data_IF_360766626479
#
_entry.id   IF_360766626479
#
_cell.length_a   1.000
_cell.length_b   1.000
_cell.length_c   1.000
_cell.angle_alpha   90.00
_cell.angle_beta   90.00
_cell.angle_gamma   90.00
#
_symmetry.space_group_name_H-M   'P 1'
#
loop_
_entity.id
_entity.type
_entity.pdbx_description
1 polymer ?
#
# COMPACT_ATOMS: atom_id res chain seq x y z
N UNK A 1 4.72 -4.93 20.54
CA UNK A 1 6.11 -3.83 19.56
C UNK A 1 5.50 -2.69 19.27
N UNK A 2 6.35 -1.22 19.53
CA UNK A 2 5.78 -0.19 18.52
C UNK A 2 5.70 -0.18 17.43
N UNK A 3 4.48 -0.23 16.43
CA UNK A 3 4.43 -0.27 14.89
C UNK A 3 5.37 0.92 14.34
N UNK A 4 5.79 1.63 14.62
CA UNK A 4 6.55 2.93 14.42
C UNK A 4 8.26 2.51 13.72
N UNK A 5 8.34 1.26 14.76
CA UNK A 5 9.86 0.55 14.33
C UNK A 5 9.71 0.07 13.13
N UNK A 6 8.70 -0.51 12.12
CA UNK A 6 7.91 -0.87 11.17
C UNK A 6 7.88 0.07 10.19
N UNK A 7 6.99 1.40 10.49
CA UNK A 7 7.14 2.38 9.48
C UNK A 7 8.31 2.89 9.09
N UNK A 8 8.25 2.94 7.60
CA UNK A 8 9.68 3.68 7.05
C UNK A 8 9.39 4.97 6.99
N UNK A 9 10.92 5.60 7.21
CA UNK A 9 10.66 6.68 7.55
C UNK A 9 10.01 8.00 6.45
N UNK A 10 10.65 7.74 5.67
CA UNK A 10 9.97 8.45 4.27
C UNK A 10 8.77 8.25 4.19
N UNK A 11 7.83 7.36 4.31
CA UNK A 11 6.64 6.86 4.83
C UNK A 11 6.14 7.82 5.68
N UNK A 12 6.26 7.55 7.45
CA UNK A 12 6.04 8.88 8.08
C UNK A 12 6.46 10.25 8.11
N UNK A 13 6.99 10.87 7.23
CA UNK A 13 7.66 11.71 6.74
C UNK A 13 6.18 12.13 5.98
N UNK A 14 6.21 11.88 4.73
CA UNK A 14 5.47 11.97 3.55
C UNK A 14 3.59 11.94 4.09
N UNK A 15 3.19 11.27 4.58
CA UNK A 15 2.68 11.07 5.76
C UNK A 15 2.08 12.21 7.25
N UNK A 16 3.02 12.68 7.70
CA UNK A 16 2.81 13.46 7.96
C UNK A 16 2.55 15.00 7.47
N UNK A 17 3.46 15.30 6.42
CA UNK A 17 3.28 16.41 5.47
C UNK A 17 1.94 16.33 4.60
N UNK A 18 1.09 15.25 4.17
CA UNK A 18 0.16 14.93 4.00
C UNK A 18 -1.38 15.29 4.94
N UNK A 19 -1.15 15.53 6.09
CA UNK A 19 -1.90 15.04 7.27
C UNK A 19 -1.62 16.80 7.33
N UNK A 20 -0.59 17.44 7.46
CA UNK A 20 -0.40 18.85 7.11
C UNK A 20 -1.49 19.93 6.91
N UNK A 21 -2.04 19.18 5.24
CA UNK A 21 -2.98 20.24 4.51
C UNK A 21 -4.48 20.46 5.08
N UNK A 22 -4.60 21.50 4.86
CA UNK A 22 -6.05 21.88 5.83
C UNK A 22 -6.81 21.71 4.92
N UNK A 23 -6.88 21.10 3.95
CA UNK A 23 -8.19 20.97 3.66
C UNK A 23 -7.98 18.98 3.03
N UNK A 24 -7.13 18.37 3.63
CA UNK A 24 -7.13 17.19 3.55
C UNK A 24 -8.68 16.72 4.11
N UNK A 25 -8.89 16.81 5.92
CA UNK A 25 -10.03 16.74 6.44
C UNK A 25 -11.43 16.38 5.90
N UNK A 26 -11.66 17.62 5.43
CA UNK A 26 -12.68 18.22 4.61
C UNK A 26 -13.15 17.10 2.97
N UNK A 27 -11.78 17.22 2.53
CA UNK A 27 -12.33 16.25 1.91
C UNK A 27 -11.92 14.98 1.42
N UNK A 28 -11.52 14.40 2.51
CA UNK A 28 -11.69 13.03 3.06
C UNK A 28 -12.88 12.72 3.44
N UNK A 29 -13.72 13.58 4.42
CA UNK A 29 -15.38 14.00 4.82
C UNK A 29 -16.20 13.26 3.44
N UNK A 30 -16.08 13.70 2.78
CA UNK A 30 -16.35 14.66 1.28
C UNK A 30 -16.95 13.17 0.74
N UNK A 31 -15.70 12.64 0.29
CA UNK A 31 -15.49 11.43 -0.28
C UNK A 31 -16.42 10.13 0.00
N UNK A 32 -16.00 10.45 1.48
CA UNK A 32 -17.02 9.18 2.36
C UNK A 32 -18.46 9.10 2.52
N UNK A 33 -19.00 10.73 2.60
CA UNK A 33 -20.34 11.30 2.24
C UNK A 33 -21.01 10.64 1.03
N UNK A 34 -20.06 10.60 -0.21
CA UNK A 34 -20.47 10.55 -1.31
C UNK A 34 -20.88 8.97 -1.72
N UNK A 35 -20.19 8.22 -0.91
CA UNK A 35 -20.42 6.56 -1.18
C UNK A 35 -19.36 6.30 -1.75
N UNK A 36 -18.28 6.43 -1.61
CA UNK A 36 -17.82 6.28 -2.69
C UNK A 36 -17.07 4.84 -2.17
N UNK A 37 -16.39 4.55 -1.11
CA UNK A 37 -16.22 3.14 -0.37
C UNK A 37 -17.43 1.99 -0.70
N UNK A 38 -18.81 2.39 -0.76
CA UNK A 38 -19.76 1.97 -0.99
C UNK A 38 -19.67 1.17 -2.51
N UNK A 39 -19.46 2.59 -3.20
CA UNK A 39 -19.50 1.87 -4.91
C UNK A 39 -18.46 1.07 -5.32
N UNK A 40 -17.36 1.20 -4.49
CA UNK A 40 -15.67 0.36 -5.10
C UNK A 40 -15.97 -1.02 -4.34
N UNK A 41 -16.85 -1.09 -3.50
CA UNK A 41 -17.04 -2.39 -3.01
C UNK A 41 -18.15 -3.39 -3.62
N UNK A 42 -18.90 -2.39 -4.15
CA UNK A 42 -20.50 -3.08 -4.98
C UNK A 42 -19.64 -3.57 -6.24
N UNK A 43 -18.80 -1.81 -6.95
CA UNK A 43 -17.91 -2.94 -8.37
C UNK A 43 -17.40 -3.80 -8.27
N UNK A 44 -16.52 -4.08 -7.11
CA UNK A 44 -15.54 -5.26 -7.02
C UNK A 44 -16.20 -6.47 -6.76
N UNK A 45 -17.76 -6.36 -6.33
CA UNK A 45 -18.27 -7.40 -5.43
C UNK A 45 -19.27 -8.32 -7.08
N UNK A 46 -19.72 -7.38 -7.84
CA UNK A 46 -20.30 -7.94 -9.03
C UNK A 46 -19.14 -8.03 -10.52
N UNK A 47 -17.76 -7.39 -10.17
CA UNK A 47 -17.17 -7.61 -11.55
C UNK A 47 -16.31 -8.76 -11.48
N UNK A 48 -15.64 -9.09 -9.82
CA UNK A 48 -14.72 -10.03 -9.61
C UNK A 48 -14.87 -11.13 -8.63
N UNK A 49 -14.92 -11.84 -8.85
CA UNK A 49 -14.42 -13.65 -8.39
C UNK A 49 -14.06 -13.26 -6.50
N UNK A 50 -15.17 -13.22 -6.01
CA UNK A 50 -14.12 -13.43 -4.13
C UNK A 50 -14.39 -15.37 -3.82
N UNK A 51 -12.95 -14.96 -3.32
CA UNK A 51 -12.53 -16.09 -3.26
C UNK A 51 -12.55 -16.45 -2.03
N UNK A 52 -12.63 -18.00 -1.47
CA UNK A 52 -12.85 -18.28 0.20
C UNK A 52 -12.58 -19.64 -0.13
N UNK A 53 -12.52 -20.59 1.20
CA UNK A 53 -11.85 -21.88 1.10
C UNK A 53 -12.78 -22.89 0.29
N UNK A 54 -14.03 -22.43 -0.44
CA UNK A 54 -14.76 -23.11 -0.99
C UNK A 54 -14.29 -22.83 -2.72
N UNK A 55 -13.83 -21.40 -2.84
CA UNK A 55 -13.35 -21.10 -4.21
C UNK A 55 -11.93 -20.56 -4.60
N UNK A 56 -11.41 -20.99 -5.23
CA UNK A 56 -10.09 -20.58 -5.21
C UNK A 56 -9.03 -21.19 -3.95
N UNK A 57 -9.39 -22.23 -3.68
CA UNK A 57 -8.40 -22.43 -2.48
C UNK A 57 -7.46 -22.11 -2.23
N UNK A 58 -6.37 -22.55 -3.30
CA UNK A 58 -5.46 -22.55 -3.47
C UNK A 58 -4.61 -21.56 -3.38
N UNK A 59 -5.31 -20.06 -3.29
CA UNK A 59 -4.84 -18.54 -3.25
C UNK A 59 -5.73 -18.16 -2.06
N UNK A 60 -6.71 -18.42 -1.73
CA UNK A 60 -7.29 -18.11 -0.48
C UNK A 60 -6.46 -18.36 0.79
N UNK A 61 -6.07 -19.55 1.07
CA UNK A 61 -5.77 -20.36 1.70
C UNK A 61 -4.16 -19.68 2.39
N UNK A 62 -3.95 -18.87 1.65
CA UNK A 62 -2.62 -18.09 1.75
C UNK A 62 -2.43 -17.26 2.68
N UNK A 63 -3.73 -16.25 2.69
CA UNK A 63 -4.17 -15.18 3.38
C UNK A 63 -4.21 -15.08 5.28
N UNK A 64 -4.95 -16.12 5.01
CA UNK A 64 -5.09 -15.97 6.88
C UNK A 64 -4.54 -16.36 7.50
N UNK A 65 -3.30 -17.32 7.16
CA UNK A 65 -2.07 -17.47 8.13
C UNK A 65 -1.11 -16.15 8.62
N UNK A 66 -1.09 -15.52 7.35
CA UNK A 66 -0.66 -14.16 7.32
C UNK A 66 -1.27 -13.04 8.30
N UNK A 67 -2.70 -12.82 8.05
CA UNK A 67 -3.26 -12.27 8.62
C UNK A 67 -3.48 -12.28 10.68
N UNK A 68 -3.01 -13.45 10.65
CA UNK A 68 -3.29 -14.15 11.82
C UNK A 68 -1.89 -13.89 12.44
N UNK A 69 -1.08 -13.72 11.87
CA UNK A 69 0.17 -13.75 12.24
C UNK A 69 0.79 -12.19 12.53
N UNK A 70 -0.10 -10.92 11.95
CA UNK A 70 -0.21 -10.06 11.58
C UNK A 70 -1.40 -9.25 12.67
N UNK A 71 -1.85 -10.29 13.25
CA UNK A 71 -3.27 -9.51 14.20
C UNK A 71 -4.15 -8.93 13.52
N UNK A 72 -4.25 -8.94 12.41
CA UNK A 72 -5.16 -8.13 11.44
C UNK A 72 -6.49 -9.03 11.29
N UNK A 73 -7.70 -8.81 11.36
CA UNK A 73 -8.72 -9.22 10.48
C UNK A 73 -8.31 -9.58 9.30
N UNK A 74 -9.00 -11.20 8.66
CA UNK A 74 -8.60 -11.82 7.31
C UNK A 74 -9.89 -10.76 6.61
N UNK A 75 -9.39 -10.14 5.62
CA UNK A 75 -9.78 -9.18 4.46
C UNK A 75 -10.70 -9.93 3.21
N UNK A 76 -11.98 -9.64 2.66
CA UNK A 76 -12.22 -10.10 1.69
C UNK A 76 -10.99 -10.16 0.66
N UNK A 77 -10.76 -11.41 0.30
CA UNK A 77 -10.39 -11.54 -1.18
C UNK A 77 -10.83 -12.07 -2.34
N UNK A 78 -10.46 -11.14 -3.16
CA UNK A 78 -11.03 -11.32 -5.42
C UNK A 78 -10.25 -11.15 -5.97
N UNK A 79 -10.37 -11.88 -6.85
CA UNK A 79 -9.95 -12.22 -8.20
C UNK A 79 -10.12 -11.80 -9.25
N UNK A 80 -9.68 -10.56 -10.19
CA UNK A 80 -9.68 -9.76 -11.50
C UNK A 80 -9.53 -10.89 -12.44
N UNK A 81 -10.41 -10.53 -13.13
CA UNK A 81 -10.12 -11.51 -14.46
C UNK A 81 -9.36 -10.54 -15.66
N UNK A 82 -7.95 -9.75 -14.82
CA UNK A 82 -7.15 -8.87 -16.06
C UNK A 82 -6.28 -9.43 -16.43
N UNK A 83 -5.72 -9.75 -17.41
CA UNK A 83 -4.18 -9.96 -18.13
C UNK A 83 -3.05 -9.44 -17.57
N UNK A 84 -3.39 -7.91 -16.91
CA UNK A 84 -2.28 -7.16 -16.62
C UNK A 84 -2.32 -7.44 -14.90
N UNK A 85 -0.38 -7.82 -14.53
CA UNK A 85 -0.19 -7.93 -13.29
C UNK A 85 0.03 -6.83 -12.09
N UNK A 86 -1.24 -7.06 -11.58
CA UNK A 86 -1.34 -5.97 -10.44
C UNK A 86 -2.37 -6.62 -9.01
N UNK A 87 -1.74 -6.34 -8.16
CA UNK A 87 -2.49 -6.18 -6.43
C UNK A 87 -2.87 -4.81 -6.19
N UNK A 88 -4.04 -4.50 -5.45
CA UNK A 88 -4.32 -3.32 -4.30
C UNK A 88 -5.29 -3.80 -3.35
N UNK A 89 -5.07 -3.49 -2.01
CA UNK A 89 -6.01 -3.35 -0.86
C UNK A 89 -7.11 -1.95 -0.75
N UNK A 90 -7.89 -1.87 -0.62
CA UNK A 90 -9.37 -1.10 -0.54
C UNK A 90 -10.39 -1.18 0.45
N UNK A 91 -10.76 -0.04 0.32
CA UNK A 91 -11.96 0.26 1.61
C UNK A 91 -11.52 0.63 2.77
N UNK A 92 -13.14 1.42 3.37
CA UNK A 92 -12.92 1.59 4.72
C UNK A 92 -13.56 1.57 5.55
N UNK A 93 -14.69 0.64 5.54
CA UNK A 93 -15.72 -0.17 6.09
C UNK A 93 -15.52 -1.58 5.85
N UNK A 94 -15.37 -1.51 4.46
CA UNK A 94 -15.30 -3.06 4.20
C UNK A 94 -13.70 -3.34 3.60
N UNK A 95 -12.59 -3.55 3.98
CA UNK A 95 -11.36 -3.84 3.57
C UNK A 95 -11.41 -4.89 2.69
N UNK A 96 -10.87 -5.11 1.58
CA UNK A 96 -10.75 -6.16 0.76
C UNK A 96 -9.09 -6.12 0.12
N UNK A 97 -8.69 -7.00 -0.88
CA UNK A 97 -7.51 -7.13 -1.42
C UNK A 97 -8.09 -7.53 -2.53
N UNK A 98 -7.28 -7.20 -3.77
CA UNK A 98 -7.18 -7.93 -5.15
C UNK A 98 -6.43 -8.29 -5.66
N UNK A 99 -6.34 -9.41 -6.27
CA UNK A 99 -5.34 -9.85 -7.05
C UNK A 99 -5.76 -10.20 -8.76
N UNK A 100 -5.30 -10.54 -9.69
CA UNK A 100 -5.27 -10.16 -11.18
C UNK A 100 -5.35 -10.97 -11.47
N UNK A 101 -5.43 -12.32 -12.37
CA UNK A 101 -5.14 -13.14 -13.47
C UNK A 101 -3.92 -13.24 -13.54
N UNK A 102 -3.19 -11.97 -14.13
CA UNK A 102 -2.09 -11.70 -14.70
C UNK A 102 -1.01 -11.52 -13.43
N UNK A 103 -1.10 -11.41 -12.39
CA UNK A 103 -0.43 -11.81 -11.34
C UNK A 103 0.06 -13.43 -10.81
N UNK A 104 -1.59 -13.78 -10.95
CA UNK A 104 -1.71 -15.40 -10.16
C UNK A 104 -0.89 -15.97 -11.27
N UNK A 105 -1.08 -16.06 -12.63
CA UNK A 105 -0.32 -16.66 -13.54
C UNK A 105 1.36 -16.56 -13.35
N UNK A 106 1.83 -15.26 -13.47
CA UNK A 106 2.85 -14.86 -13.44
C UNK A 106 3.74 -14.74 -11.85
N UNK A 107 3.42 -15.16 -11.10
CA UNK A 107 3.92 -15.15 -9.49
C UNK A 107 4.05 -16.89 -9.40
N UNK A 108 5.10 -17.10 -9.10
CA UNK A 108 5.28 -18.49 -8.14
C UNK A 108 4.36 -18.47 -6.80
N UNK A 109 4.49 -19.51 -6.11
CA UNK A 109 3.63 -19.36 -5.08
C UNK A 109 4.49 -18.70 -3.45
N UNK A 110 5.65 -18.51 -3.93
CA UNK A 110 6.35 -18.19 -2.71
C UNK A 110 6.02 -16.55 -2.82
N UNK A 111 6.18 -15.99 -4.45
CA UNK A 111 6.18 -14.64 -4.39
C UNK A 111 4.90 -14.03 -4.37
N UNK A 112 3.84 -15.11 -4.54
CA UNK A 112 2.57 -14.76 -3.91
C UNK A 112 2.13 -14.43 -2.94
N UNK A 113 2.51 -15.65 -2.16
CA UNK A 113 2.71 -14.88 -0.40
C UNK A 113 3.37 -13.37 -0.14
N UNK A 114 4.78 -13.16 -0.90
CA UNK A 114 4.94 -11.85 -0.25
C UNK A 114 4.67 -11.09 -0.58
N UNK A 115 3.38 -11.36 -1.83
CA UNK A 115 2.61 -10.27 -2.24
C UNK A 115 1.63 -10.06 -1.48
N UNK A 116 0.85 -10.84 -1.10
CA UNK A 116 -0.49 -10.86 -0.08
C UNK A 116 0.19 -10.38 1.14
N UNK A 117 1.39 -10.51 1.65
CA UNK A 117 2.12 -10.01 3.00
C UNK A 117 2.49 -8.84 2.93
N UNK A 118 2.14 -8.40 1.67
CA UNK A 118 2.97 -6.88 1.11
C UNK A 118 0.88 -5.65 1.31
N UNK A 119 0.25 -6.70 0.52
CA UNK A 119 -0.72 -5.92 0.89
C UNK A 119 -1.81 -5.98 2.21
N UNK A 120 -1.26 -7.33 2.81
CA UNK A 120 -1.51 -7.04 4.32
C UNK A 120 -0.95 -6.26 5.22
N UNK A 121 0.39 -5.73 5.03
CA UNK A 121 1.20 -4.67 5.52
C UNK A 121 0.37 -3.00 5.14
N UNK A 122 -0.06 -2.89 4.01
CA UNK A 122 -1.32 -1.89 3.89
C UNK A 122 -2.00 -1.11 4.97
N UNK A 123 -2.68 -2.68 5.34
CA UNK A 123 -3.81 -2.90 6.28
C UNK A 123 -3.76 -2.51 7.95
N UNK A 124 -2.31 -3.53 7.84
CA UNK A 124 -1.66 -3.27 9.24
C UNK A 124 -1.34 -1.68 9.46
N UNK A 125 -0.73 -1.17 8.90
CA UNK A 125 0.00 0.36 8.67
C UNK A 125 -0.99 1.65 8.36
N UNK A 126 -2.43 1.27 8.34
CA UNK A 126 -3.53 2.07 8.29
C UNK A 126 -3.50 2.74 6.94
N UNK A 127 -2.67 2.55 5.91
CA UNK A 127 -2.24 2.81 4.84
C UNK A 127 -4.08 2.80 4.08
N UNK A 128 -4.57 2.00 4.11
CA UNK A 128 -6.06 1.80 3.59
C UNK A 128 -7.20 3.11 3.33
N UNK A 129 -6.98 3.67 3.88
CA UNK A 129 -8.18 5.00 4.15
C UNK A 129 -7.73 6.28 2.78
N UNK A 130 -5.99 6.58 3.23
CA UNK A 130 -5.25 7.49 2.43
C UNK A 130 -5.33 6.81 0.97
N UNK A 131 -4.78 5.66 0.19
CA UNK A 131 -5.31 4.84 -0.61
C UNK A 131 -6.31 4.53 -1.45
N UNK A 132 -7.40 4.78 -0.60
CA UNK A 132 -8.56 4.47 -1.19
C UNK A 132 -9.21 5.96 -1.47
N UNK A 133 -8.82 7.03 -0.58
CA UNK A 133 -8.63 8.87 -1.10
C UNK A 133 -8.59 8.76 -2.04
N UNK A 134 -6.76 8.66 -2.24
CA UNK A 134 -6.19 8.72 -3.75
C UNK A 134 -7.00 8.05 -4.78
N UNK A 135 -7.16 6.43 -4.72
CA UNK A 135 -7.83 6.19 -5.69
C UNK A 135 -9.39 7.12 -6.29
N UNK A 136 -10.52 7.63 -5.21
CA UNK A 136 -11.39 8.34 -5.86
C UNK A 136 -11.03 9.58 -6.27
N UNK A 137 -9.86 10.44 -5.76
CA UNK A 137 -9.39 11.56 -6.32
C UNK A 137 -9.05 11.23 -7.74
N UNK A 138 -8.58 10.48 -8.08
CA UNK A 138 -7.42 9.90 -9.41
C UNK A 138 -8.76 8.76 -10.37
N UNK A 139 -9.61 8.54 -9.82
CA UNK A 139 -10.67 7.66 -10.88
C UNK A 139 -11.73 8.74 -11.04
N UNK A 140 -12.20 9.53 -9.78
CA UNK A 140 -13.32 10.41 -10.00
C UNK A 140 -12.41 12.07 -10.15
N UNK A 141 -11.57 12.80 -10.49
CA UNK A 141 -10.95 13.53 -9.83
C UNK A 141 -11.60 15.08 -10.67
N UNK A 142 -11.99 14.60 -11.92
CA UNK A 142 -12.37 15.88 -13.09
C UNK A 142 -14.23 15.44 -12.34
N UNK A 143 -14.74 15.09 -12.28
CA UNK A 143 -16.19 14.76 -11.58
C UNK A 143 -15.99 15.80 -10.22
N UNK A 144 -15.38 15.04 -9.22
CA UNK A 144 -15.10 15.32 -7.53
C UNK A 144 -14.89 17.16 -7.99
N UNK A 145 -13.54 17.70 -9.01
CA UNK A 145 -13.45 19.15 -9.38
C UNK A 145 -14.46 19.61 -9.49
N UNK A 146 -15.39 19.46 -10.33
CA UNK A 146 -16.47 20.45 -10.95
C UNK A 146 -17.84 20.36 -9.14
N UNK A 147 -17.90 19.26 -8.56
CA UNK A 147 -18.65 18.74 -7.23
C UNK A 147 -17.42 19.81 -6.18
N UNK A 148 -16.66 19.29 -5.91
CA UNK A 148 -15.78 19.71 -4.97
C UNK A 148 -14.98 21.47 -4.88
N UNK A 149 -14.89 22.01 -6.28
CA UNK A 149 -14.24 23.51 -6.71
C UNK A 149 -15.14 24.34 -5.62
N UNK A 150 -16.41 24.09 -5.28
CA UNK A 150 -17.10 25.22 -4.64
C UNK A 150 -17.06 24.83 -2.80
N UNK A 151 -16.33 23.84 -3.04
CA UNK A 151 -15.71 23.34 -1.34
C UNK A 151 -14.42 23.69 -1.05
N UNK A 152 -13.50 23.41 -1.84
CA UNK A 152 -12.03 23.78 -1.58
C UNK A 152 -11.23 24.79 -2.47
N UNK A 153 -12.01 24.23 -4.14
CA UNK A 153 -10.98 25.47 -4.60
C UNK A 153 -9.80 24.90 -5.62
N UNK A 154 -9.96 25.03 -6.85
CA UNK A 154 -9.01 24.32 -7.53
C UNK A 154 -7.69 24.41 -6.95
N UNK A 155 -7.25 25.52 -6.58
CA UNK A 155 -5.86 25.69 -6.17
C UNK A 155 -5.42 24.90 -4.80
N UNK A 156 -6.40 24.24 -4.02
CA UNK A 156 -5.85 23.38 -3.34
C UNK A 156 -5.90 21.93 -3.69
N UNK A 157 -6.41 21.38 -4.63
CA UNK A 157 -6.61 19.55 -5.01
C UNK A 157 -4.95 19.68 -5.66
N UNK A 158 -4.24 20.57 -6.34
CA UNK A 158 -2.94 19.80 -6.95
C UNK A 158 -2.18 19.31 -5.80
N UNK A 159 -1.62 20.65 -4.71
CA UNK A 159 -1.22 20.22 -3.63
C UNK A 159 -1.36 18.71 -2.78
N UNK A 160 -2.71 18.50 -2.41
CA UNK A 160 -3.64 17.22 -1.97
C UNK A 160 -2.67 16.50 -2.96
N UNK A 161 -3.14 16.37 -4.61
CA UNK A 161 -2.58 15.38 -5.30
C UNK A 161 -1.58 15.07 -5.43
N UNK A 162 -0.66 15.74 -5.06
CA UNK A 162 1.14 16.05 -5.28
C UNK A 162 1.34 14.71 -3.77
N UNK A 163 0.81 15.46 -2.88
CA UNK A 163 1.08 14.73 -1.45
C UNK A 163 0.50 13.24 -1.54
N UNK A 164 -0.71 13.16 -2.03
CA UNK A 164 -1.49 11.55 -1.69
C UNK A 164 -0.35 10.72 -2.68
N UNK A 165 0.32 11.13 -3.80
CA UNK A 165 1.03 10.27 -4.71
C UNK A 165 2.37 10.23 -3.96
N UNK A 166 2.75 11.23 -3.27
CA UNK A 166 4.19 11.15 -2.73
C UNK A 166 4.19 10.59 -1.69
N UNK A 167 3.14 10.66 -0.73
CA UNK A 167 2.74 9.61 0.13
C UNK A 167 2.74 8.04 -0.29
N UNK A 168 1.89 7.81 -1.08
CA UNK A 168 1.46 6.78 -1.59
C UNK A 168 3.21 5.37 -1.93
N UNK A 169 3.58 6.41 -2.42
CA UNK A 169 5.14 5.80 -2.99
C UNK A 169 5.65 5.23 -1.73
N UNK A 170 5.92 6.36 -0.84
CA UNK A 170 6.42 6.33 0.50
C UNK A 170 5.89 4.93 1.27
N UNK A 171 4.59 4.56 1.24
CA UNK A 171 3.89 3.56 1.78
C UNK A 171 3.95 2.51 1.69
N UNK A 172 4.41 1.98 0.09
CA UNK A 172 5.16 0.65 -0.45
C UNK A 172 6.36 0.65 0.13
N UNK A 173 7.20 0.97 0.57
CA UNK A 173 8.44 1.00 1.31
C UNK A 173 8.12 0.30 2.69
N UNK A 174 7.40 0.72 3.39
CA UNK A 174 6.52 0.34 4.65
C UNK A 174 6.15 -1.04 4.22
N UNK A 175 5.21 -1.27 3.19
CA UNK A 175 4.41 -2.77 3.05
C UNK A 175 5.62 -3.58 2.15
N UNK A 176 6.52 -3.14 1.81
CA UNK A 176 7.66 -4.22 1.56
C UNK A 176 8.16 -4.62 2.74
N UNK A 177 8.58 -4.15 4.10
CA UNK A 177 9.20 -4.13 5.36
C UNK A 177 8.04 -5.47 5.83
N UNK A 178 6.55 -5.28 5.73
CA UNK A 178 5.91 -6.11 6.11
C UNK A 178 6.27 -7.58 5.35
N UNK A 179 5.94 -7.53 3.78
CA UNK A 179 6.22 -8.23 3.28
C UNK A 179 7.61 -9.60 3.67
N UNK A 180 8.64 -8.68 4.00
CA UNK A 180 10.18 -9.32 3.80
C UNK A 180 10.16 -9.82 5.93
N UNK A 181 9.38 -9.70 6.03
CA UNK A 181 8.98 -10.61 7.65
C UNK A 181 8.15 -11.82 7.77
N UNK A 182 7.50 -12.46 5.96
CA UNK A 182 7.29 -13.53 5.88
C UNK A 182 7.68 -14.11 4.56
N UNK A 183 8.55 -13.58 4.08
CA UNK A 183 9.29 -14.01 2.53
C UNK A 183 10.98 -12.71 2.64
N UNK A 184 11.64 -13.87 1.94
CA UNK A 184 12.82 -13.11 1.91
C UNK A 184 12.93 -11.93 1.14
N UNK A 185 13.95 -10.83 0.93
CA UNK A 185 13.92 -9.85 0.21
C UNK A 185 14.16 -10.25 -1.81
N UNK A 186 14.62 -11.18 -1.49
CA UNK A 186 14.93 -11.48 -2.75
C UNK A 186 13.93 -12.12 -3.22
N UNK A 187 12.92 -12.83 -2.65
CA UNK A 187 11.83 -13.52 -3.47
C UNK A 187 10.72 -11.97 -3.69
N UNK A 188 10.50 -11.01 -2.60
CA UNK A 188 9.76 -9.71 -3.36
C UNK A 188 10.78 -9.25 -4.43
N UNK A 189 11.79 -9.07 -3.89
CA UNK A 189 12.68 -8.46 -5.67
C UNK A 189 12.34 -9.43 -6.77
N UNK A 190 12.03 -10.52 -7.19
CA UNK A 190 11.51 -11.23 -7.72
C UNK A 190 9.90 -11.18 -8.28
N UNK A 191 9.75 -11.02 -7.46
CA UNK A 191 7.69 -10.58 -7.69
C UNK A 191 7.74 -9.24 -7.82
N UNK A 192 8.52 -8.36 -8.21
CA UNK A 192 8.62 -6.96 -8.51
C UNK A 192 9.06 -7.15 -9.84
N UNK A 193 10.31 -7.85 -10.03
CA UNK A 193 10.52 -7.75 -11.27
C UNK A 193 9.54 -8.46 -12.22
N UNK A 194 8.88 -9.37 -11.57
CA UNK A 194 7.61 -9.73 -12.96
C UNK A 194 6.71 -8.99 -12.72
N UNK A 195 6.28 -7.96 -12.18
CA UNK A 195 5.00 -7.29 -12.03
C UNK A 195 5.83 -6.20 -12.98
N UNK A 196 7.09 -5.47 -13.15
CA UNK A 196 7.49 -4.59 -13.95
C UNK A 196 7.42 -5.65 -15.41
N UNK A 197 6.91 -6.55 -15.41
CA UNK A 197 6.99 -7.37 -16.76
C UNK A 197 8.37 -7.82 -17.36
N UNK A 198 9.51 -7.78 -16.74
CA UNK A 198 10.33 -8.41 -17.30
C UNK A 198 10.14 -9.39 -17.41
N UNK A 199 10.39 -10.33 -18.66
CA UNK A 199 10.63 -11.43 -19.31
C UNK A 199 11.02 -12.61 -18.45
N UNK A 200 10.43 -13.51 -17.95
CA UNK A 200 10.89 -14.73 -17.31
C UNK A 200 12.74 -14.95 -17.74
N UNK A 201 12.91 -15.52 -18.63
CA UNK A 201 14.36 -15.86 -19.50
C UNK A 201 15.01 -14.69 -19.28
N UNK A 202 15.36 -13.38 -18.84
CA UNK A 202 15.73 -12.15 -18.13
C UNK A 202 15.92 -12.22 -16.86
N UNK A 203 14.53 -12.44 -16.39
CA UNK A 203 14.89 -13.07 -14.66
C UNK A 203 15.83 -14.27 -14.44
N UNK A 204 15.51 -14.95 -15.05
CA UNK A 204 16.26 -16.21 -15.02
C UNK A 204 17.80 -16.24 -15.07
N UNK A 205 18.15 -14.54 -15.43
CA UNK A 205 20.13 -14.36 -15.70
C UNK A 205 20.33 -13.38 -14.98
N UNK A 206 19.23 -12.96 -14.35
CA UNK A 206 19.38 -11.38 -13.27
C UNK A 206 20.43 -11.78 -12.21
N UNK A 207 21.40 -11.35 -11.85
CA UNK A 207 21.90 -10.82 -10.74
C UNK A 207 21.02 -9.76 -9.81
N UNK A 208 20.32 -9.82 -8.81
CA UNK A 208 18.93 -9.37 -8.25
C UNK A 208 19.67 -8.23 -7.36
N UNK A 209 21.31 -8.79 -6.21
CA UNK A 209 22.19 -7.97 -5.83
C UNK A 209 22.44 -6.61 -6.87
N UNK A 210 22.96 -7.22 -7.76
CA UNK A 210 23.71 -6.05 -8.88
C UNK A 210 22.15 -5.50 -9.67
N UNK A 211 20.87 -6.12 -9.51
CA UNK A 211 19.85 -5.25 -9.60
C UNK A 211 19.29 -3.89 -8.88
N UNK A 212 19.60 -4.71 -8.11
CA UNK A 212 18.97 -3.28 -6.61
C UNK A 212 19.61 -2.50 -5.97
N UNK A 213 21.46 -2.93 -6.48
CA UNK A 213 22.39 -1.81 -6.24
C UNK A 213 21.55 -0.40 -7.11
N UNK A 214 21.37 -0.50 -8.07
CA UNK A 214 20.87 0.81 -8.97
C UNK A 214 19.89 1.88 -7.96
N UNK A 215 18.81 1.11 -6.58
CA UNK A 215 18.88 1.92 -5.88
C UNK A 215 19.67 2.48 -4.84
N UNK A 216 20.66 2.07 -4.59
CA UNK A 216 21.54 2.75 -4.10
C UNK A 216 22.37 4.17 -5.03
N UNK A 217 22.33 3.64 -6.36
CA UNK A 217 22.55 5.00 -6.85
C UNK A 217 21.46 6.09 -7.04
N UNK A 218 20.25 5.49 -7.42
CA UNK A 218 19.23 6.65 -6.76
C UNK A 218 19.32 7.05 -5.71
N UNK A 219 19.66 6.53 -4.45
CA UNK A 219 19.97 7.25 -2.93
C UNK A 219 20.84 8.61 -3.07
N UNK A 220 21.82 8.20 -3.97
CA UNK A 220 22.82 8.98 -4.15
C UNK A 220 22.89 10.17 -5.11
N UNK A 221 21.42 10.35 -5.92
CA UNK A 221 20.92 11.27 -6.38
C UNK A 221 20.33 12.07 -5.45
N UNK A 222 19.74 11.48 -4.66
CA UNK A 222 19.03 11.77 -3.44
C UNK A 222 19.66 12.85 -2.46
N UNK A 223 20.61 12.70 -2.78
CA UNK A 223 21.72 13.04 -1.34
C UNK A 223 22.65 14.31 -2.20
N UNK A 224 21.65 14.64 -3.18
CA UNK A 224 22.54 15.47 -4.61
C UNK A 224 21.39 16.81 -4.64
N UNK A 225 21.76 17.58 -4.92
CA UNK A 225 21.06 18.90 -5.45
C UNK A 225 20.20 19.05 -6.60
N UNK A 226 20.30 17.72 -7.38
CA UNK A 226 19.83 17.03 -8.66
C UNK A 226 18.12 16.62 -8.06
N UNK A 227 18.14 16.23 -6.37
CA UNK A 227 17.21 15.35 -5.97
C UNK A 227 15.98 16.43 -6.17
N UNK A 228 15.53 17.67 -6.04
CA UNK A 228 14.51 18.19 -6.33
C UNK A 228 13.71 18.45 -7.07
N UNK A 229 15.20 17.82 -8.47
CA UNK A 229 14.24 18.05 -9.79
C UNK A 229 13.68 16.44 -9.66
N UNK A 230 14.22 15.53 -9.15
CA UNK A 230 13.76 14.21 -9.35
C UNK A 230 12.53 13.86 -8.77
N UNK A 231 12.12 14.57 -7.38
CA UNK A 231 10.90 14.54 -6.61
C UNK A 231 9.85 15.27 -7.85
N UNK A 232 10.21 16.69 -8.38
CA UNK A 232 9.37 17.12 -9.18
C UNK A 232 8.56 16.34 -10.29
N UNK A 233 9.42 15.48 -10.91
CA UNK A 233 9.91 14.87 -12.26
C UNK A 233 8.88 13.60 -11.38
N UNK A 234 9.21 13.21 -10.71
CA UNK A 234 8.14 11.51 -9.80
C UNK A 234 6.92 12.23 -9.21
N UNK A 235 6.78 13.82 -8.98
CA UNK A 235 5.96 14.17 -8.71
C UNK A 235 4.42 14.66 -9.92
N UNK A 236 5.00 14.46 -11.16
CA UNK A 236 4.05 15.14 -12.47
C UNK A 236 4.42 13.56 -12.61
N UNK A 237 5.02 12.32 -12.56
CA UNK A 237 4.81 11.60 -13.49
C UNK A 237 3.66 10.70 -12.76
N UNK A 238 2.65 9.73 -13.62
CA UNK A 238 1.17 8.98 -13.51
C UNK A 238 1.86 7.44 -12.90
N UNK A 239 2.88 7.64 -12.38
CA UNK A 239 3.93 5.77 -11.54
C UNK A 239 3.18 5.99 -10.39
N UNK A 240 2.02 5.15 -10.42
CA UNK A 240 1.62 4.89 -8.72
C UNK A 240 2.52 4.12 -7.72
N UNK A 241 3.98 3.56 -8.29
CA UNK A 241 4.68 2.91 -7.54
C UNK A 241 6.02 3.15 -7.45
N UNK A 242 6.92 3.31 -6.21
CA UNK A 242 8.34 3.61 -6.56
C UNK A 242 9.03 2.50 -7.37
N UNK A 243 10.33 3.17 -8.52
CA UNK A 243 11.00 1.95 -9.07
C UNK A 243 10.92 0.39 -8.70
N UNK A 244 10.55 -0.20 -8.60
CA UNK A 244 11.07 -1.70 -7.97
C UNK A 244 12.50 -1.75 -7.79
N UNK A 245 13.88 -1.42 -8.39
CA UNK A 245 15.23 -1.61 -8.09
C UNK A 245 15.39 -0.82 -6.80
N UNK A 246 14.72 0.08 -6.58
CA UNK A 246 14.79 0.77 -5.08
C UNK A 246 14.14 0.33 -3.89
N UNK A 247 12.83 -0.39 -4.55
CA UNK A 247 11.83 -1.44 -3.63
C UNK A 247 12.98 -1.74 -2.90
N UNK A 248 13.58 -2.99 -4.09
CA UNK A 248 14.40 -4.07 -3.72
C UNK A 248 15.63 -3.80 -3.29
N UNK A 249 16.39 -2.47 -2.90
CA UNK A 249 17.51 -2.00 -2.22
C UNK A 249 17.08 -1.88 -0.71
N UNK A 250 15.93 -1.01 -0.54
CA UNK A 250 15.14 -1.14 0.89
C UNK A 250 15.13 -2.22 1.65
N UNK A 251 14.78 -3.38 0.88
CA UNK A 251 13.97 -4.25 1.22
C UNK A 251 15.09 -5.48 1.79
N UNK A 252 16.14 -5.26 1.26
CA UNK A 252 17.29 -6.38 1.13
C UNK A 252 18.06 -5.38 2.42
N UNK A 253 17.85 -3.98 2.54
CA UNK A 253 18.79 -3.47 3.33
C UNK A 253 17.74 -3.32 4.77
N UNK A 254 16.63 -3.31 4.85
CA UNK A 254 15.62 -3.97 6.18
C UNK A 254 15.56 -5.33 6.56
N UNK A 255 15.93 -6.14 5.66
CA UNK A 255 15.91 -7.37 5.87
C UNK A 255 17.10 -7.74 6.47
N UNK A 256 18.65 -7.00 6.85
CA UNK A 256 19.34 -7.58 7.87
C UNK A 256 19.39 -6.72 8.89
N UNK A 257 18.43 -5.91 8.93
CA UNK A 257 18.36 -4.99 10.84
C UNK A 257 18.03 -5.93 11.83
N UNK A 258 18.41 -5.86 12.75
CA UNK A 258 17.89 -6.42 14.08
C UNK A 258 16.29 -6.70 14.40
N UNK A 259 15.74 -5.61 14.03
CA UNK A 259 14.01 -5.46 13.65
C UNK A 259 13.67 -6.75 13.02
N UNK A 260 13.94 -6.70 12.21
CA UNK A 260 13.10 -7.25 11.02
C UNK A 260 13.74 -8.69 11.72
N UNK A 261 15.18 -9.09 11.75
CA UNK A 261 14.97 -10.73 12.85
C UNK A 261 14.23 -10.75 13.73
N UNK A 262 14.40 -9.91 14.90
CA UNK A 262 13.40 -10.18 15.75
C UNK A 262 11.85 -10.30 15.24
N UNK A 263 11.34 -9.49 14.19
CA UNK A 263 9.58 -9.72 13.90
C UNK A 263 9.53 -10.96 13.10
N UNK A 264 10.61 -11.52 12.39
CA UNK A 264 10.29 -13.13 12.26
C UNK A 264 10.56 -13.78 12.83
N UNK A 265 10.65 -13.86 13.77
CA UNK A 265 11.34 -14.35 15.35
C UNK A 265 9.96 -14.56 16.55
N UNK A 266 9.07 -13.65 16.26
CA UNK A 266 8.74 -13.31 17.74
C UNK A 266 6.89 -13.07 17.04
N UNK A 267 6.14 -13.55 17.86
CA UNK A 267 4.73 -13.22 17.54
C UNK A 267 4.30 -11.26 17.45
N UNK A 268 3.47 -10.98 16.58
CA UNK A 268 3.00 -9.57 16.73
C UNK A 268 1.81 -9.35 17.65
N UNK A 269 2.73 -8.39 18.79
CA UNK A 269 1.63 -7.73 19.71
C UNK A 269 1.79 -6.54 19.33
N UNK A 270 1.23 -5.90 18.96
CA UNK A 270 1.06 -4.26 18.07
C UNK A 270 0.90 -3.67 19.20
N UNK A 271 1.72 -2.58 19.50
CA UNK A 271 1.05 -1.80 20.50
C UNK A 271 0.21 -0.65 19.55
N UNK A 272 -0.59 0.34 19.58
CA UNK A 272 -0.71 1.05 18.70
C UNK A 272 -0.47 2.64 19.92
N UNK A 273 0.44 3.37 19.55
CA UNK A 273 0.50 4.49 20.60
C UNK A 273 -0.91 5.47 20.17
N UNK A 274 -1.45 5.70 21.05
CA UNK A 274 -2.96 6.46 20.35
C UNK A 274 -2.40 7.75 20.57
N UNK A 275 -1.91 8.35 19.57
CA UNK A 275 -2.48 10.01 19.53
C UNK A 275 -3.16 10.59 19.76
N UNK A 276 -3.05 11.69 21.25
CA UNK A 276 -4.28 12.06 22.04
C UNK A 276 -4.98 13.09 21.05
N UNK A 277 -4.81 13.84 19.54
CA UNK A 277 -4.99 14.18 19.18
C UNK A 277 -6.20 13.73 18.28
N UNK A 278 -6.01 12.56 18.04
CA UNK A 278 -7.34 11.57 16.65
C UNK A 278 -8.91 11.41 17.83
N UNK A 279 -8.50 11.03 19.05
CA UNK A 279 -9.96 10.68 19.58
C UNK A 279 -10.88 12.04 20.00
N UNK A 280 -10.02 12.95 20.09
CA UNK A 280 -10.98 14.35 20.26
C UNK A 280 -12.39 14.77 18.69
N UNK A 281 -11.05 13.95 17.73
CA UNK A 281 -11.64 14.11 16.38
C UNK A 281 -12.92 13.08 15.46
N UNK A 282 -12.52 12.04 16.43
CA UNK A 282 -13.82 10.76 16.38
C UNK A 282 -14.30 10.66 16.71
N UNK A 283 -14.28 11.37 18.01
CA UNK A 283 -15.66 11.64 18.87
C UNK A 283 -16.16 12.49 18.45
N UNK A 284 -16.35 13.41 17.57
CA UNK A 284 -17.46 14.49 16.88
C UNK A 284 -17.47 13.53 15.83
N UNK A 285 -17.52 12.94 15.21
CA UNK A 285 -17.42 12.49 13.63
C UNK A 285 -17.62 11.03 13.25
N UNK A 286 -18.35 10.12 14.65
CA UNK A 286 -18.95 8.86 14.72
C UNK A 286 -18.48 7.88 14.15
N UNK A 287 -16.70 8.18 13.98
CA UNK A 287 -16.39 7.11 13.42
C UNK A 287 -15.55 6.10 14.28
N UNK A 288 -16.10 5.14 14.77
CA UNK A 288 -15.40 4.46 16.36
C UNK A 288 -14.73 3.57 15.14
N UNK A 289 -13.54 3.38 14.87
CA UNK A 289 -12.70 2.20 14.52
C UNK A 289 -12.32 1.45 14.96
N UNK A 290 -12.66 1.08 16.13
CA UNK A 290 -12.10 -0.04 16.85
C UNK A 290 -12.15 -1.62 16.39
N UNK A 291 -11.16 -2.37 16.25
CA UNK A 291 -10.73 -3.98 15.67
C UNK A 291 -12.26 -4.75 16.61
N UNK A 292 -12.89 -4.88 17.74
CA UNK A 292 -13.42 -5.10 18.36
C UNK A 292 -14.86 -4.99 18.11
N UNK A 293 -15.57 -4.69 16.76
CA UNK A 293 -16.56 -4.90 17.10
C UNK A 293 -17.19 -5.26 15.18
N UNK A 294 -16.09 -6.64 15.08
CA UNK A 294 -16.17 -7.33 13.78
C UNK A 294 -17.03 -8.82 14.48
N UNK A 295 -18.00 -8.54 14.94
CA UNK A 295 -18.56 -10.08 15.24
C UNK A 295 -19.34 -10.36 14.03
#
# INVERSE_FOLDING_TARGET
>A
MDINKLIHPEDAKALKALKSIPALPKLMEKVFQYGYDELAWSENVTTNLRLSEKQMPEIYNRLPPICERLGIPVPELYLQMSPIANSWTSGHKKVYIVVTLGLVKKLKEDELDAVLAHECGHILCQHVLYQTLANAIFTFGDFLTDSFVGVIGNAAMKPVKQALLLWSRASELTADRVACIFSPAMTLSRALARLDMIPKYIIEKMDFDVWASQGYDYEALRNGSAWNKIIHWMGDSDADHPYSPVRAYEAMRWEKTDTCNWLRSNPFTLEFQDDNTTKKNEEKNGANWSLSNVG
#
